data_IF_083858137391
#
_entry.id   IF_083858137391
#
_cell.length_a   1.000
_cell.length_b   1.000
_cell.length_c   1.000
_cell.angle_alpha   90.00
_cell.angle_beta   90.00
_cell.angle_gamma   90.00
#
_symmetry.space_group_name_H-M   'P 1'
#
loop_
_entity.id
_entity.type
_entity.pdbx_description
1 polymer ?
#
# COMPACT_ATOMS: atom_id res chain seq x y z
N UNK A 1 -20.34 -2.61 11.29
CA UNK A 1 -19.65 -4.12 11.01
C UNK A 1 -19.41 -4.48 12.58
N UNK A 2 -17.69 -3.39 12.78
CA UNK A 2 -17.09 -4.01 14.04
C UNK A 2 -18.58 -3.76 15.22
N UNK A 3 -19.16 -2.74 15.72
CA UNK A 3 -20.33 -3.08 16.93
C UNK A 3 -20.95 -3.78 16.15
N UNK A 4 -21.24 -4.53 15.26
CA UNK A 4 -22.51 -5.65 14.78
C UNK A 4 -21.73 -6.96 16.04
N UNK A 5 -20.51 -7.55 15.26
CA UNK A 5 -19.42 -8.20 15.85
C UNK A 5 -19.15 -8.34 17.48
N UNK A 6 -19.03 -7.37 18.15
CA UNK A 6 -18.78 -6.76 19.38
C UNK A 6 -20.23 -7.09 19.77
N UNK A 7 -21.41 -6.80 19.47
CA UNK A 7 -22.73 -7.31 20.06
C UNK A 7 -23.41 -8.67 20.21
N UNK A 8 -22.35 -9.37 18.87
CA UNK A 8 -22.37 -10.63 19.11
C UNK A 8 -21.49 -11.49 19.89
N UNK A 9 -21.08 -10.67 21.07
CA UNK A 9 -19.71 -11.30 21.64
C UNK A 9 -17.86 -11.53 21.47
N UNK A 10 -18.16 -11.07 20.18
CA UNK A 10 -16.94 -11.61 19.17
C UNK A 10 -16.10 -10.59 19.59
N UNK A 11 -14.50 -11.35 20.00
CA UNK A 11 -13.89 -10.44 19.82
C UNK A 11 -13.03 -9.58 18.52
N UNK A 12 -12.92 -8.41 18.51
CA UNK A 12 -12.76 -7.44 17.13
C UNK A 12 -11.79 -6.50 17.24
N UNK A 13 -10.83 -6.77 16.94
CA UNK A 13 -10.47 -5.72 16.36
C UNK A 13 -10.13 -4.79 14.82
N UNK A 14 -10.79 -3.86 15.11
CA UNK A 14 -11.15 -2.97 14.30
C UNK A 14 -9.62 -1.45 13.72
N UNK A 15 -8.99 -1.75 12.83
CA UNK A 15 -7.70 -1.20 12.23
C UNK A 15 -8.48 0.14 11.41
N UNK A 16 -7.85 1.22 11.75
CA UNK A 16 -8.07 2.31 10.81
C UNK A 16 -6.64 2.89 10.78
N UNK A 17 -6.18 3.88 9.63
CA UNK A 17 -5.36 4.90 9.47
C UNK A 17 -5.12 6.02 8.41
N UNK A 18 -3.88 6.77 8.36
CA UNK A 18 -3.88 7.51 7.21
C UNK A 18 -2.23 6.60 6.61
N UNK A 19 -2.48 6.42 5.11
CA UNK A 19 -1.16 6.74 4.37
C UNK A 19 -0.61 8.03 4.43
N UNK A 20 0.66 8.38 4.39
CA UNK A 20 1.15 9.91 4.70
C UNK A 20 2.42 9.87 3.51
N UNK A 21 2.97 9.40 3.01
CA UNK A 21 4.41 9.17 2.42
C UNK A 21 3.73 9.24 0.85
N UNK A 22 5.12 9.67 0.01
CA UNK A 22 5.04 9.57 -1.46
C UNK A 22 4.62 11.25 -1.71
N UNK A 23 4.60 11.07 -3.21
CA UNK A 23 5.25 12.32 -3.81
C UNK A 23 3.60 13.49 -3.94
N UNK A 24 2.93 12.98 -4.21
CA UNK A 24 1.71 13.41 -3.84
C UNK A 24 1.52 14.52 -2.55
N UNK A 25 2.10 13.77 -1.63
CA UNK A 25 1.61 14.40 0.10
C UNK A 25 2.90 15.57 0.25
N UNK A 26 4.44 15.09 -0.44
CA UNK A 26 5.66 15.80 -0.53
C UNK A 26 4.89 17.45 -1.09
N UNK A 27 4.76 17.10 -2.03
CA UNK A 27 3.58 18.40 -3.41
C UNK A 27 3.03 19.28 -2.97
N UNK A 28 1.88 18.76 -1.80
CA UNK A 28 1.03 19.46 -1.38
C UNK A 28 1.58 19.89 0.19
N UNK A 29 2.18 19.35 0.50
CA UNK A 29 3.04 20.20 1.80
C UNK A 29 3.75 21.27 1.14
N UNK A 30 4.48 21.35 0.02
CA UNK A 30 5.59 22.24 -0.41
C UNK A 30 4.73 23.63 -0.66
N UNK A 31 3.49 23.38 -1.72
CA UNK A 31 2.61 24.05 -1.79
C UNK A 31 1.98 24.77 -0.71
N UNK A 32 1.96 24.31 0.47
CA UNK A 32 1.50 25.22 1.63
C UNK A 32 2.71 25.73 2.38
N UNK A 33 3.44 25.99 2.33
CA UNK A 33 5.06 25.89 2.98
C UNK A 33 5.46 25.61 4.37
N UNK A 34 4.77 23.85 3.94
CA UNK A 34 4.58 23.29 5.39
C UNK A 34 6.17 21.95 5.00
N UNK A 35 6.41 21.16 6.09
CA UNK A 35 7.32 20.16 5.80
C UNK A 35 6.13 18.69 5.81
N UNK A 36 6.20 17.88 4.94
CA UNK A 36 5.61 17.35 4.55
C UNK A 36 4.97 16.51 6.24
N UNK A 37 5.85 16.34 7.25
CA UNK A 37 5.19 16.26 8.62
C UNK A 37 4.03 16.91 9.19
N UNK A 38 4.46 17.83 9.07
CA UNK A 38 3.65 19.25 9.54
C UNK A 38 2.33 19.23 8.65
N UNK A 39 2.04 18.63 7.76
CA UNK A 39 1.52 18.79 6.49
C UNK A 39 0.23 17.92 7.29
N UNK A 40 0.70 16.18 7.34
CA UNK A 40 -0.19 15.49 7.35
C UNK A 40 -0.38 15.32 9.02
N UNK A 41 0.23 15.81 10.64
CA UNK A 41 -0.08 16.22 11.28
C UNK A 41 -1.86 17.08 11.13
N UNK A 42 -1.77 17.62 10.34
CA UNK A 42 -3.25 18.99 10.21
C UNK A 42 -3.73 18.30 9.68
N UNK A 43 -3.83 16.83 8.64
CA UNK A 43 -4.76 16.07 8.00
C UNK A 43 -5.22 14.78 8.69
N UNK A 44 -4.40 14.43 9.70
CA UNK A 44 -4.70 13.61 10.55
C UNK A 44 -5.35 13.80 11.72
N UNK A 45 -5.25 14.92 12.39
CA UNK A 45 -5.89 15.56 13.05
C UNK A 45 -7.77 15.94 12.56
N UNK A 46 -8.11 16.42 11.29
CA UNK A 46 -9.00 16.11 10.80
C UNK A 46 -9.70 15.04 11.00
N UNK A 47 -9.28 13.85 10.25
CA UNK A 47 -9.42 12.36 10.25
C UNK A 47 -10.06 11.79 11.27
N UNK A 48 -8.59 12.16 12.53
CA UNK A 48 -9.54 11.79 13.98
C UNK A 48 -10.98 12.22 15.02
N UNK A 49 -11.23 14.17 14.71
CA UNK A 49 -11.91 14.67 14.25
C UNK A 49 -13.05 14.02 14.02
N UNK A 50 -13.42 13.48 12.83
CA UNK A 50 -14.86 12.87 12.02
C UNK A 50 -14.67 11.94 12.12
N UNK A 51 -13.45 11.23 12.54
CA UNK A 51 -13.99 9.39 13.26
C UNK A 51 -14.68 9.39 14.43
N UNK A 52 -14.52 10.98 15.13
CA UNK A 52 -15.08 10.81 16.51
C UNK A 52 -16.63 11.08 16.41
N UNK A 53 -16.81 11.95 15.24
CA UNK A 53 -18.03 13.01 15.12
C UNK A 53 -19.06 11.88 14.36
N UNK A 54 -17.91 10.75 13.65
CA UNK A 54 -19.06 9.54 13.25
C UNK A 54 -19.15 8.57 14.23
N UNK A 55 -18.45 8.60 15.21
CA UNK A 55 -18.59 7.86 16.31
C UNK A 55 -17.84 6.50 15.93
N UNK A 56 -16.57 6.42 15.42
CA UNK A 56 -16.06 5.18 14.66
C UNK A 56 -15.37 4.91 15.75
N UNK A 57 -15.63 3.39 16.01
CA UNK A 57 -15.17 2.61 17.19
C UNK A 57 -13.58 1.65 16.95
N UNK A 58 -12.55 2.60 16.72
CA UNK A 58 -11.63 1.69 15.74
C UNK A 58 -10.84 1.37 17.36
N UNK A 59 -10.02 0.47 17.28
CA UNK A 59 -9.31 -0.10 18.20
C UNK A 59 -7.76 0.53 17.83
N UNK A 60 -6.80 0.53 16.40
CA UNK A 60 -6.10 1.30 16.61
C UNK A 60 -6.02 2.16 15.41
N UNK A 61 -5.61 3.37 15.83
CA UNK A 61 -5.27 3.95 14.32
C UNK A 61 -3.51 4.40 13.97
N UNK A 62 -3.22 3.47 13.03
CA UNK A 62 -1.99 3.32 12.25
C UNK A 62 -1.91 4.81 11.44
N UNK A 63 -0.72 5.14 11.70
CA UNK A 63 -0.08 6.33 10.31
C UNK A 63 0.95 5.62 10.04
N UNK A 64 1.11 5.68 8.68
CA UNK A 64 2.63 5.18 7.55
C UNK A 64 4.25 5.88 8.30
N UNK A 65 3.85 6.59 8.74
CA UNK A 65 4.67 7.94 9.06
C UNK A 65 5.26 7.45 10.52
N UNK A 66 4.57 6.45 11.84
CA UNK A 66 4.83 5.84 12.88
C UNK A 66 5.76 5.30 12.94
N UNK A 67 7.02 5.03 13.99
CA UNK A 67 7.99 4.82 14.36
C UNK A 67 7.75 2.93 14.09
N UNK A 68 6.89 2.55 14.58
CA UNK A 68 5.98 1.36 14.88
C UNK A 68 6.18 0.96 13.76
N UNK A 69 5.31 1.75 12.79
CA UNK A 69 5.35 1.18 10.95
C UNK A 69 6.87 1.45 10.16
N UNK A 70 7.63 2.27 10.17
CA UNK A 70 8.80 2.38 9.75
C UNK A 70 9.35 1.26 9.72
N UNK A 71 10.28 0.67 10.89
CA UNK A 71 10.84 0.30 11.48
C UNK A 71 10.55 -1.09 11.00
N UNK A 72 9.31 -1.74 11.06
CA UNK A 72 8.62 -3.10 10.50
C UNK A 72 8.57 -3.46 9.20
N UNK A 73 8.18 -2.32 8.48
CA UNK A 73 8.37 -2.30 6.82
C UNK A 73 9.90 -2.33 6.28
N UNK A 74 11.30 -1.45 7.10
CA UNK A 74 12.10 -1.85 6.58
C UNK A 74 12.36 -3.59 6.80
N UNK A 75 12.34 -4.05 7.62
CA UNK A 75 12.39 -5.23 8.07
C UNK A 75 12.02 -6.13 6.85
N UNK A 76 10.52 -6.00 6.71
CA UNK A 76 9.69 -6.64 5.58
C UNK A 76 10.57 -7.07 4.09
N UNK A 77 10.65 -5.37 4.32
CA UNK A 77 11.60 -5.38 2.77
C UNK A 77 12.39 -6.50 2.59
N UNK A 78 13.51 -6.14 3.78
CA UNK A 78 14.64 -7.13 3.40
C UNK A 78 14.30 -8.53 3.87
N UNK A 79 13.82 -8.87 4.68
CA UNK A 79 13.24 -10.40 4.16
C UNK A 79 13.08 -10.74 2.86
N UNK A 80 12.32 -10.10 2.21
CA UNK A 80 11.69 -10.49 0.89
C UNK A 80 12.80 -10.33 -0.13
N UNK A 81 13.77 -9.44 0.10
CA UNK A 81 15.13 -9.09 -0.53
C UNK A 81 15.96 -10.22 -0.42
N UNK A 82 15.92 -10.89 1.01
CA UNK A 82 17.22 -11.93 1.10
C UNK A 82 16.46 -13.34 0.71
N UNK A 83 15.47 -13.43 0.75
CA UNK A 83 14.34 -14.45 0.25
C UNK A 83 14.25 -14.62 -1.52
N UNK A 84 15.13 -13.42 -2.55
CA UNK A 84 15.19 -12.86 -3.88
C UNK A 84 14.26 -13.07 -4.64
N UNK A 85 12.97 -12.25 -3.70
CA UNK A 85 11.71 -12.17 -4.40
C UNK A 85 12.08 -10.12 -4.57
N UNK A 86 12.43 -9.70 -4.49
CA UNK A 86 12.79 -8.27 -4.95
C UNK A 86 14.85 -8.55 -4.95
N UNK A 87 14.43 -7.42 -6.37
CA UNK A 87 16.19 -7.38 -7.44
C UNK A 87 16.08 -5.92 -7.76
N UNK A 88 16.84 -5.35 -7.92
CA UNK A 88 17.63 -3.77 -8.97
C UNK A 88 17.06 -4.10 -10.01
N UNK A 89 16.78 -3.46 -11.06
CA UNK A 89 15.79 -3.70 -12.41
C UNK A 89 16.08 -1.83 -12.95
N UNK A 90 15.92 -1.78 -14.16
CA UNK A 90 15.84 -0.74 -15.21
C UNK A 90 14.10 -0.70 -15.34
N UNK A 91 13.59 0.62 -14.84
CA UNK A 91 12.35 0.74 -15.51
C UNK A 91 12.39 1.70 -16.76
N UNK A 92 11.30 1.58 -17.57
CA UNK A 92 11.19 2.52 -18.25
C UNK A 92 9.51 3.01 -18.69
N UNK A 93 8.95 4.17 -18.18
CA UNK A 93 7.69 4.42 -18.81
C UNK A 93 7.11 5.30 -18.62
N UNK A 94 5.76 5.34 -18.16
CA UNK A 94 5.20 6.57 -18.23
C UNK A 94 4.88 6.65 -16.86
N UNK A 95 4.59 7.78 -15.80
CA UNK A 95 4.37 7.88 -14.69
C UNK A 95 3.36 9.22 -14.90
N UNK A 96 1.96 8.56 -13.88
CA UNK A 96 1.34 10.15 -13.41
C UNK A 96 1.32 10.07 -11.76
N UNK A 97 1.88 11.13 -11.81
CA UNK A 97 2.33 11.57 -10.52
C UNK A 97 0.60 12.07 -9.12
N UNK A 98 -0.26 12.24 -10.01
CA UNK A 98 -1.81 12.03 -8.92
C UNK A 98 -2.57 11.04 -8.83
N UNK A 99 -2.36 9.76 -9.40
CA UNK A 99 -2.37 8.53 -9.84
C UNK A 99 -1.47 7.79 -8.90
N UNK A 100 0.15 8.12 -8.55
CA UNK A 100 1.18 7.66 -8.19
C UNK A 100 0.95 5.86 -9.18
N UNK A 101 0.86 6.04 -10.32
CA UNK A 101 0.57 4.59 -11.17
C UNK A 101 1.30 5.02 -12.41
N UNK A 102 2.24 3.54 -12.49
CA UNK A 102 3.23 3.34 -13.61
C UNK A 102 1.99 2.94 -15.00
N UNK A 103 2.15 3.45 -16.38
CA UNK A 103 1.65 2.74 -17.34
C UNK A 103 2.27 2.44 -18.33
N UNK A 104 2.67 1.77 -19.58
CA UNK A 104 3.09 1.16 -20.42
C UNK A 104 2.35 2.27 -21.64
N UNK A 105 3.36 2.49 -22.70
CA UNK A 105 2.80 3.49 -23.66
C UNK A 105 1.17 3.01 -24.16
N UNK A 106 1.34 1.62 -24.51
CA UNK A 106 0.04 1.07 -25.25
C UNK A 106 -1.44 0.49 -24.22
N UNK A 107 -1.51 1.72 -23.11
CA UNK A 107 -2.18 1.40 -21.78
C UNK A 107 -3.00 3.15 -21.78
N UNK A 108 -1.69 4.05 -22.26
CA UNK A 108 -2.02 5.66 -22.30
C UNK A 108 -3.39 5.75 -23.37
N UNK A 109 -4.48 6.61 -22.48
CA UNK A 109 -5.34 7.46 -24.00
C UNK A 109 -4.30 8.44 -24.32
N UNK A 110 -4.41 8.60 -25.58
CA UNK A 110 -4.36 9.90 -26.22
C UNK A 110 -2.66 10.51 -25.14
N UNK A 111 -1.97 9.44 -24.74
CA UNK A 111 -0.81 10.05 -24.09
C UNK A 111 -0.99 10.61 -22.19
N UNK A 112 -2.09 10.53 -22.14
CA UNK A 112 -2.04 10.86 -20.69
C UNK A 112 -3.18 10.04 -19.49
N UNK A 113 -2.74 9.77 -18.46
CA UNK A 113 -3.65 8.65 -17.89
C UNK A 113 -4.75 8.01 -17.48
N UNK A 114 -4.81 6.50 -17.99
CA UNK A 114 -6.17 6.31 -18.31
C UNK A 114 -7.34 6.08 -16.74
N UNK A 115 -6.93 6.56 -16.21
CA UNK A 115 -7.83 6.62 -14.66
C UNK A 115 -7.78 8.04 -14.44
N UNK A 116 -7.03 8.92 -14.26
CA UNK A 116 -7.40 10.39 -14.29
C UNK A 116 -7.47 11.38 -15.06
N UNK A 117 -7.07 10.73 -16.54
CA UNK A 117 -6.81 11.78 -17.67
C UNK A 117 -6.19 12.59 -17.36
N UNK A 118 -5.37 13.05 -16.54
CA UNK A 118 -3.82 13.67 -16.61
C UNK A 118 -3.06 13.35 -17.70
N UNK A 119 -1.69 14.50 -17.44
CA UNK A 119 -0.64 14.35 -18.29
C UNK A 119 0.23 13.04 -17.65
N UNK A 120 0.85 11.90 -18.35
CA UNK A 120 2.27 11.33 -17.68
C UNK A 120 3.69 11.98 -18.31
N UNK A 121 4.23 11.50 -17.11
CA UNK A 121 5.85 11.88 -17.43
C UNK A 121 6.48 10.59 -17.58
N UNK A 122 7.44 10.37 -18.51
CA UNK A 122 8.01 9.32 -19.12
C UNK A 122 9.40 9.62 -18.29
N UNK A 123 9.75 8.14 -17.47
CA UNK A 123 10.61 8.15 -16.81
C UNK A 123 11.59 6.84 -17.16
N UNK A 124 12.61 7.14 -16.85
CA UNK A 124 13.86 5.98 -16.53
C UNK A 124 14.66 5.89 -15.57
N UNK A 125 14.60 4.59 -14.64
CA UNK A 125 14.92 4.67 -13.65
C UNK A 125 15.33 3.38 -13.26
N UNK A 126 16.41 3.51 -11.97
CA UNK A 126 17.18 2.07 -11.29
C UNK A 126 15.63 1.85 -10.35
N UNK A 127 15.05 1.33 -10.30
CA UNK A 127 14.46 0.70 -9.57
C UNK A 127 14.12 -0.91 -8.45
N UNK A 128 13.92 -1.05 -7.17
CA UNK A 128 13.74 -2.50 -7.43
C UNK A 128 12.65 -2.85 -7.44
N UNK A 129 12.20 -4.29 -7.82
CA UNK A 129 11.12 -4.71 -8.54
C UNK A 129 11.12 -5.99 -7.21
N UNK A 130 9.54 -6.00 -7.24
CA UNK A 130 8.82 -7.61 -6.31
C UNK A 130 8.74 -8.63 -7.77
N UNK A 131 8.93 -9.75 -7.49
CA UNK A 131 8.31 -10.14 -8.23
C UNK A 131 7.55 -11.50 -8.48
N UNK A 132 6.36 -10.39 -8.58
CA UNK A 132 4.81 -10.72 -8.47
C UNK A 132 4.38 -11.63 -9.26
N UNK A 133 5.10 -11.73 -10.88
CA UNK A 133 5.11 -13.14 -11.64
C UNK A 133 5.53 -14.40 -11.22
N UNK A 134 6.30 -14.59 -10.08
CA UNK A 134 6.50 -15.87 -9.59
C UNK A 134 5.18 -16.41 -8.68
N UNK A 135 4.33 -15.59 -7.81
CA UNK A 135 3.24 -15.25 -7.38
C UNK A 135 2.27 -15.53 -7.81
N UNK A 136 1.60 -15.90 -9.51
CA UNK A 136 0.74 -16.15 -10.65
C UNK A 136 0.00 -17.13 -10.26
N UNK A 137 0.45 -18.14 -10.01
CA UNK A 137 0.10 -19.93 -10.41
C UNK A 137 -0.40 -19.77 -8.72
N UNK A 138 0.12 -19.21 -7.41
CA UNK A 138 -0.33 -19.79 -6.46
C UNK A 138 -1.72 -18.80 -6.00
N UNK A 139 -1.78 -17.27 -6.45
CA UNK A 139 -2.74 -16.23 -6.84
C UNK A 139 -3.89 -16.88 -7.08
N UNK A 140 -3.63 -17.63 -8.38
CA UNK A 140 -4.49 -18.13 -8.67
C UNK A 140 -5.84 -19.63 -8.18
N UNK A 141 -4.63 -20.59 -7.72
CA UNK A 141 -4.83 -21.46 -6.45
C UNK A 141 -5.73 -21.16 -5.53
N UNK A 142 -4.93 -19.63 -4.39
CA UNK A 142 -5.87 -19.64 -3.74
C UNK A 142 -7.29 -18.85 -3.85
N UNK A 143 -7.43 -18.20 -5.27
CA UNK A 143 -8.59 -17.62 -6.25
C UNK A 143 -9.39 -18.85 -5.58
N UNK A 144 -9.21 -19.93 -6.42
CA UNK A 144 -10.52 -21.54 -6.88
C UNK A 144 -10.77 -21.95 -5.52
N UNK A 145 -9.21 -21.99 -4.34
CA UNK A 145 -10.21 -22.79 -3.46
C UNK A 145 -11.24 -21.79 -2.66
N UNK A 146 -10.76 -20.43 -2.70
CA UNK A 146 -11.20 -19.43 -1.94
C UNK A 146 -12.21 -18.83 -2.51
N UNK A 147 -13.26 -18.92 -3.13
CA UNK A 147 -14.31 -18.25 -3.88
C UNK A 147 -14.83 -17.28 -3.48
N UNK A 148 -15.27 -16.73 -2.16
CA UNK A 148 -16.06 -15.59 -1.53
C UNK A 148 -14.69 -14.54 -0.95
N UNK A 149 -13.78 -15.27 -1.01
CA UNK A 149 -11.98 -14.32 -0.67
C UNK A 149 -12.50 -12.81 -1.37
N UNK A 150 -12.68 -12.46 -2.33
CA UNK A 150 -13.04 -11.26 -3.47
C UNK A 150 -14.52 -11.05 -3.05
N UNK A 151 -15.21 -9.76 -2.41
CA UNK A 151 -16.56 -9.27 -3.02
C UNK A 151 -16.60 -8.07 -3.26
N UNK A 152 -17.84 -7.60 -3.99
CA UNK A 152 -18.79 -9.08 -4.75
C UNK A 152 -18.01 -9.50 -6.00
N UNK A 153 -18.82 -9.97 -6.63
CA UNK A 153 -18.61 -10.87 -7.48
C UNK A 153 -17.73 -10.65 -8.67
N UNK A 154 -19.03 -9.19 -9.13
CA UNK A 154 -18.12 -8.63 -10.24
C UNK A 154 -16.76 -8.27 -9.95
N UNK A 155 -16.33 -7.78 -8.65
CA UNK A 155 -14.63 -7.54 -8.25
C UNK A 155 -13.81 -8.90 -8.41
N UNK A 156 -14.45 -9.31 -7.96
CA UNK A 156 -13.91 -11.00 -7.81
C UNK A 156 -13.04 -11.65 -9.69
N UNK A 157 -13.97 -10.94 -10.51
CA UNK A 157 -13.98 -11.78 -12.43
C UNK A 157 -13.57 -10.87 -12.53
N UNK A 158 -12.94 -9.66 -12.08
CA UNK A 158 -12.01 -8.58 -12.78
C UNK A 158 -10.75 -8.55 -12.45
N UNK A 159 -10.22 -9.07 -11.18
CA UNK A 159 -9.48 -9.45 -10.76
C UNK A 159 -8.94 -10.65 -11.13
N UNK A 160 -9.73 -12.22 -11.39
CA UNK A 160 -9.42 -13.48 -11.75
C UNK A 160 -9.09 -12.69 -13.53
N UNK A 161 -9.98 -12.27 -14.45
CA UNK A 161 -8.76 -11.70 -15.32
C UNK A 161 -7.71 -11.12 -15.83
N UNK A 162 -7.51 -10.55 -14.85
CA UNK A 162 -5.95 -9.77 -15.02
C UNK A 162 -5.24 -10.58 -14.19
N UNK A 163 -5.38 -11.34 -13.34
CA UNK A 163 -4.61 -12.41 -12.83
C UNK A 163 -4.35 -13.90 -14.10
N UNK A 164 -4.77 -13.76 -14.65
CA UNK A 164 -5.12 -15.12 -15.75
C UNK A 164 -4.33 -14.57 -16.81
N UNK A 165 -3.70 -13.14 -17.27
CA UNK A 165 -3.06 -12.96 -17.88
C UNK A 165 -1.99 -12.51 -17.87
N UNK A 166 -0.26 -12.73 -18.55
CA UNK A 166 0.89 -12.34 -17.71
C UNK A 166 0.66 -11.48 -16.83
N UNK A 167 1.38 -11.73 -15.58
CA UNK A 167 1.14 -10.88 -14.27
C UNK A 167 3.07 -10.63 -14.70
N UNK A 168 3.23 -9.16 -14.58
CA UNK A 168 4.69 -8.83 -14.87
C UNK A 168 5.10 -8.36 -13.09
N UNK A 169 6.32 -7.97 -12.98
CA UNK A 169 6.95 -7.74 -11.88
C UNK A 169 7.30 -6.44 -11.81
N UNK A 170 6.48 -6.00 -10.15
CA UNK A 170 6.28 -4.35 -10.18
C UNK A 170 7.09 -3.85 -9.60
N UNK A 171 7.79 -2.42 -9.97
CA UNK A 171 8.63 -1.52 -9.30
C UNK A 171 7.93 -1.01 -8.13
N UNK A 172 8.80 -1.45 -6.83
CA UNK A 172 8.84 -0.82 -5.61
C UNK A 172 9.39 0.05 -4.39
N UNK A 173 9.88 0.72 -5.62
CA UNK A 173 10.65 1.74 -4.92
C UNK A 173 11.16 3.15 -6.06
N UNK A 174 11.27 4.28 -5.24
CA UNK A 174 11.63 5.22 -6.18
C UNK A 174 13.07 6.03 -5.68
N UNK A 175 13.51 6.54 -6.77
CA UNK A 175 14.65 7.60 -6.65
C UNK A 175 14.58 8.58 -6.77
N UNK A 176 13.56 9.21 -7.06
CA UNK A 176 12.87 10.84 -7.31
C UNK A 176 12.50 11.11 -6.02
N UNK A 177 11.94 10.48 -4.80
CA UNK A 177 11.25 10.96 -4.08
C UNK A 177 11.80 10.63 -2.34
N UNK A 178 11.76 12.02 -2.10
CA UNK A 178 12.36 11.92 -0.74
C UNK A 178 11.75 11.33 0.46
N UNK A 179 10.40 12.22 0.53
CA UNK A 179 9.10 11.53 1.46
C UNK A 179 8.80 10.23 1.67
N UNK A 180 9.50 9.40 2.30
CA UNK A 180 8.95 7.90 1.93
C UNK A 180 9.83 7.42 3.19
N UNK A 181 9.64 6.25 3.39
CA UNK A 181 10.83 4.82 3.97
C UNK A 181 11.56 4.48 3.11
N UNK A 182 12.88 4.94 3.46
CA UNK A 182 14.24 4.83 2.36
C UNK A 182 14.50 3.39 2.34
N UNK A 183 14.72 2.58 1.26
CA UNK A 183 14.85 1.31 1.56
C UNK A 183 16.43 0.84 2.15
N UNK A 184 16.56 -0.30 2.98
CA UNK A 184 17.52 -0.15 4.45
C UNK A 184 18.63 -0.63 3.79
N UNK A 185 19.23 -0.84 2.74
CA UNK A 185 20.44 -1.28 1.91
C UNK A 185 20.72 -0.11 1.21
N UNK A 186 19.89 0.38 0.50
CA UNK A 186 20.60 1.81 -0.55
C UNK A 186 19.64 3.01 -0.05
N UNK A 187 20.29 3.87 0.45
CA UNK A 187 19.48 4.86 0.75
C UNK A 187 19.49 6.23 -0.26
N UNK A 188 19.12 5.94 -1.13
CA UNK A 188 18.80 6.65 -2.77
C UNK A 188 17.51 6.53 -3.46
N UNK A 189 16.85 5.03 -2.57
CA UNK A 189 15.88 4.53 -2.94
C UNK A 189 14.65 4.84 -1.30
N UNK A 190 13.59 5.35 -1.96
CA UNK A 190 12.34 5.65 -1.28
C UNK A 190 12.05 4.19 -1.75
N UNK A 191 11.36 3.55 -0.78
CA UNK A 191 10.12 2.35 -0.57
C UNK A 191 8.29 3.44 -1.24
N UNK A 192 8.11 2.16 -2.23
CA UNK A 192 6.93 2.37 -2.99
C UNK A 192 6.11 2.75 -1.95
N UNK A 193 5.08 3.59 -1.81
CA UNK A 193 3.80 4.36 -1.32
C UNK A 193 2.82 3.06 -1.18
N UNK A 194 2.29 2.35 -2.36
CA UNK A 194 1.39 1.36 -2.16
C UNK A 194 2.20 -0.06 -1.19
N UNK A 195 3.58 0.06 -1.36
CA UNK A 195 4.24 -1.15 -0.60
C UNK A 195 4.15 -0.79 0.97
N UNK A 196 4.65 -0.04 1.50
CA UNK A 196 4.31 0.63 2.62
C UNK A 196 3.11 0.93 3.00
N UNK A 197 2.00 1.36 2.21
CA UNK A 197 0.46 1.05 2.53
C UNK A 197 0.13 0.00 3.43
N UNK A 198 0.07 -0.97 2.19
CA UNK A 198 -0.51 -2.35 1.88
C UNK A 198 0.13 -3.01 3.09
N UNK A 199 1.43 -2.82 4.01
CA UNK A 199 2.41 -3.53 4.91
C UNK A 199 1.52 -2.77 6.36
N UNK A 200 0.82 -1.71 6.12
CA UNK A 200 0.02 -1.17 7.81
C UNK A 200 -0.90 -2.31 8.40
N UNK A 201 -1.76 -3.47 7.89
CA UNK A 201 -1.99 -4.36 8.07
C UNK A 201 -1.75 -5.34 9.23
N UNK A 202 0.10 -5.59 8.51
CA UNK A 202 0.45 -6.63 9.70
C UNK A 202 1.20 -5.90 10.52
N UNK A 203 1.73 -4.73 9.93
CA UNK A 203 2.49 -3.75 11.12
C UNK A 203 1.89 -3.46 12.35
N UNK A 204 0.89 -2.93 12.29
CA UNK A 204 0.09 -2.65 13.41
C UNK A 204 -0.29 -3.84 14.29
N UNK A 205 -0.30 -5.04 13.35
CA UNK A 205 -0.73 -5.86 14.54
C UNK A 205 0.69 -6.62 15.33
N UNK A 206 1.41 -5.97 14.93
CA UNK A 206 2.85 -6.17 15.71
C UNK A 206 3.56 -7.46 15.26
N UNK A 207 3.33 -7.28 14.04
CA UNK A 207 3.89 -8.21 12.85
C UNK A 207 5.88 -8.06 13.41
N UNK A 208 6.37 -9.51 13.86
CA UNK A 208 7.71 -9.33 14.26
C UNK A 208 8.38 -8.96 15.56
N UNK A 209 7.16 -8.25 16.74
CA UNK A 209 7.34 -7.75 17.63
C UNK A 209 6.32 -8.20 18.59
N UNK A 210 5.26 -8.03 18.56
CA UNK A 210 3.81 -8.48 19.30
C UNK A 210 3.34 -9.72 18.41
N UNK A 211 3.91 -10.84 18.85
CA UNK A 211 3.60 -11.88 17.84
C UNK A 211 2.08 -12.45 18.42
N UNK A 212 1.86 -12.58 19.29
CA UNK A 212 0.57 -12.91 20.04
C UNK A 212 -0.46 -12.12 19.74
N UNK A 213 -0.54 -10.66 19.73
CA UNK A 213 -1.66 -9.36 18.85
C UNK A 213 -1.56 -10.13 17.51
N UNK A 214 -0.46 -10.58 16.98
CA UNK A 214 -0.15 -10.30 15.22
C UNK A 214 -1.35 -12.05 14.52
N UNK A 215 -0.85 -13.35 15.30
CA UNK A 215 -1.18 -14.72 15.30
C UNK A 215 -2.78 -14.73 15.32
N UNK A 216 -3.24 -13.52 16.63
CA UNK A 216 -4.63 -13.46 17.20
C UNK A 216 -5.52 -13.00 15.91
N UNK A 217 -4.93 -11.86 15.02
CA UNK A 217 -5.98 -11.10 14.44
C UNK A 217 -5.58 -10.96 13.05
N UNK A 218 -4.50 -11.85 12.72
CA UNK A 218 -4.09 -12.40 11.58
C UNK A 218 -4.16 -13.97 10.91
N UNK A 219 -4.62 -14.12 9.49
CA UNK A 219 -5.04 -13.37 8.47
C UNK A 219 -6.61 -12.55 9.11
N UNK A 220 -6.77 -11.41 8.34
CA UNK A 220 -8.02 -10.28 9.08
C UNK A 220 -9.27 -11.22 8.13
N UNK A 221 -10.04 -11.01 8.96
CA UNK A 221 -11.59 -11.48 8.66
C UNK A 221 -12.08 -10.84 7.35
N UNK A 222 -12.04 -9.49 7.21
CA UNK A 222 -12.21 -8.32 6.34
C UNK A 222 -11.12 -7.46 6.04
N UNK A 223 -11.18 -7.34 4.96
CA UNK A 223 -10.84 -5.95 4.42
C UNK A 223 -11.78 -5.25 3.82
N UNK A 224 -11.83 -3.64 4.03
CA UNK A 224 -12.80 -2.93 3.12
C UNK A 224 -12.22 -1.92 2.36
N UNK A 225 -12.19 -1.98 1.27
CA UNK A 225 -11.26 -0.86 0.46
C UNK A 225 -12.52 -0.56 -0.75
N UNK A 226 -12.26 0.88 -0.79
CA UNK A 226 -12.82 1.85 -1.39
C UNK A 226 -12.23 2.25 -2.78
#
# INVERSE_FOLDING_TARGET
LARYKRAKNLDVFFLTGTDEHGQKIQKAAQACDKSPIEFVNGVVDKFKTLWNDLNISHDDFIRTTEDRHCRRVKKIFQQIQENGDIYLGEYEGWYCVPCESFWIESQLKERKCPECNRSVEKVKEKNYFFRLSKYQKSLLEHHEKHPHFIQPESRRNELLQRIKSPVEDISISRSAIEWGIQVPSDHTHTIYVWIDALLNYITALGYDDDMQKFQKYWPASVHIIG
#
